data_IF_748129825606
#
_entry.id   IF_748129825606
#
_cell.length_a   1.000
_cell.length_b   1.000
_cell.length_c   1.000
_cell.angle_alpha   90.00
_cell.angle_beta   90.00
_cell.angle_gamma   90.00
#
_symmetry.space_group_name_H-M   'P 1'
#
loop_
_entity.id
_entity.type
_entity.pdbx_description
1 polymer ?
#
# COMPACT_ATOMS: atom_id res chain seq x y z
N UNK A 1 -0.30 7.89 -16.24
CA UNK A 1 -0.27 6.33 -15.46
C UNK A 1 0.14 7.25 -13.71
N UNK A 2 -1.42 7.43 -13.31
CA UNK A 2 -1.01 8.00 -11.51
C UNK A 2 -0.80 6.99 -10.73
N UNK A 3 0.48 6.92 -10.41
CA UNK A 3 1.05 6.17 -9.13
C UNK A 3 0.71 6.40 -7.70
N UNK A 4 0.33 5.64 -6.79
CA UNK A 4 -0.02 6.31 -5.72
C UNK A 4 0.38 5.03 -4.95
N UNK A 5 -0.28 3.79 -4.18
CA UNK A 5 0.05 2.75 -3.29
C UNK A 5 0.55 1.58 -4.21
N UNK A 6 1.22 2.10 -5.05
CA UNK A 6 1.88 0.78 -6.28
C UNK A 6 3.65 1.51 -7.10
N UNK A 7 4.14 1.55 -6.24
CA UNK A 7 5.03 1.94 -6.22
C UNK A 7 6.79 1.22 -6.94
N UNK A 8 6.04 0.52 -8.32
CA UNK A 8 6.32 -0.64 -8.56
C UNK A 8 6.06 0.02 -10.81
N UNK A 9 7.44 -1.36 -11.32
CA UNK A 9 6.92 -1.54 -12.38
C UNK A 9 6.36 -2.63 -12.91
N UNK A 10 7.32 -3.77 -12.38
CA UNK A 10 6.77 -5.21 -12.29
C UNK A 10 5.30 -5.81 -11.43
N UNK A 11 4.21 -6.59 -11.93
CA UNK A 11 3.55 -7.12 -10.98
C UNK A 11 2.52 -5.58 -11.37
N UNK A 12 2.53 -5.18 -12.05
CA UNK A 12 1.80 -3.03 -11.93
C UNK A 12 0.55 -3.72 -13.31
N UNK A 13 -0.91 -4.13 -13.08
CA UNK A 13 -1.50 -4.36 -14.25
C UNK A 13 -2.10 -2.60 -14.54
N UNK A 14 -2.42 -1.66 -13.80
CA UNK A 14 -2.81 -0.53 -14.15
C UNK A 14 -1.51 0.40 -15.01
N UNK A 15 -0.26 -0.17 -14.75
CA UNK A 15 0.91 0.43 -15.34
C UNK A 15 0.62 -0.56 -16.94
N UNK A 16 0.85 -1.84 -16.89
CA UNK A 16 0.50 -2.86 -18.52
C UNK A 16 -0.92 -1.97 -18.89
N UNK A 17 -1.99 -2.00 -18.46
CA UNK A 17 -2.94 -0.75 -19.15
C UNK A 17 -2.30 0.33 -19.65
N UNK A 18 -1.60 1.41 -18.91
CA UNK A 18 -1.55 2.61 -19.54
C UNK A 18 -0.59 2.40 -20.66
N UNK A 19 0.20 1.58 -20.55
CA UNK A 19 1.17 1.41 -22.04
C UNK A 19 0.57 0.69 -22.93
N UNK A 20 -0.45 -0.27 -22.61
CA UNK A 20 -1.57 -1.07 -23.77
C UNK A 20 -2.31 0.28 -24.68
N UNK A 21 -2.57 0.61 -23.75
CA UNK A 21 -3.75 2.45 -24.27
C UNK A 21 -2.72 3.35 -25.08
N UNK A 22 -1.45 3.28 -24.27
CA UNK A 22 -0.72 4.16 -25.07
C UNK A 22 -0.38 4.48 -26.48
N UNK A 23 -0.28 5.37 -27.47
CA UNK A 23 0.27 5.14 -28.72
C UNK A 23 1.62 5.79 -28.38
N UNK A 24 2.62 4.48 -29.38
CA UNK A 24 3.73 4.38 -28.72
C UNK A 24 4.55 4.20 -27.75
N UNK A 25 3.49 3.55 -26.67
CA UNK A 25 3.51 3.41 -25.92
C UNK A 25 4.45 4.61 -24.32
N UNK A 26 3.78 5.73 -25.11
CA UNK A 26 4.16 7.17 -24.39
C UNK A 26 3.26 7.28 -23.22
N UNK A 27 3.55 7.19 -21.60
CA UNK A 27 3.27 7.27 -20.46
C UNK A 27 3.96 8.19 -20.06
N UNK A 28 2.70 9.34 -19.12
CA UNK A 28 3.16 9.88 -18.11
C UNK A 28 3.39 9.08 -17.02
N UNK A 29 4.61 9.34 -16.23
CA UNK A 29 4.57 8.39 -14.92
C UNK A 29 4.50 9.67 -13.65
N UNK A 30 3.57 9.87 -13.74
CA UNK A 30 2.64 10.73 -12.32
C UNK A 30 2.34 10.02 -11.22
N UNK A 31 3.12 11.16 -10.21
CA UNK A 31 2.43 11.36 -8.72
C UNK A 31 2.33 12.26 -7.95
N UNK A 32 1.11 12.49 -7.94
CA UNK A 32 0.95 13.90 -6.57
C UNK A 32 0.99 13.38 -5.10
N UNK A 33 1.67 14.62 -4.65
CA UNK A 33 1.93 14.71 -3.22
C UNK A 33 0.83 15.08 -2.59
N UNK A 34 -0.47 14.09 -2.21
CA UNK A 34 -1.56 14.52 -1.47
C UNK A 34 -1.47 15.38 -0.07
N UNK A 35 -2.22 16.90 -0.13
CA UNK A 35 -1.69 17.46 1.28
C UNK A 35 -2.24 17.02 2.09
N UNK A 36 -3.66 16.14 2.16
CA UNK A 36 -4.45 15.85 3.09
C UNK A 36 -3.88 14.29 3.47
N UNK A 37 -2.97 13.81 2.90
CA UNK A 37 -2.19 12.55 3.32
C UNK A 37 -0.49 12.71 4.13
N UNK A 38 -0.35 13.70 2.94
CA UNK A 38 1.29 14.56 3.45
C UNK A 38 1.17 15.25 4.83
N UNK A 39 0.56 16.25 4.99
CA UNK A 39 0.88 17.07 5.97
C UNK A 39 0.48 16.48 7.78
N UNK A 40 -0.31 15.17 7.69
CA UNK A 40 -0.36 14.98 9.17
C UNK A 40 0.48 13.33 9.04
N UNK A 41 1.31 13.02 8.03
CA UNK A 41 2.69 11.97 7.99
C UNK A 41 3.25 12.36 8.97
N UNK A 42 3.76 11.51 9.80
CA UNK A 42 5.46 11.81 10.68
C UNK A 42 6.37 11.69 9.72
N UNK A 43 7.64 11.83 10.11
CA UNK A 43 8.86 12.26 9.49
C UNK A 43 9.08 10.51 9.04
N UNK A 44 9.04 9.50 9.67
CA UNK A 44 9.76 8.11 9.65
C UNK A 44 9.16 8.26 8.23
N UNK A 45 7.48 8.16 8.15
CA UNK A 45 6.72 7.90 6.81
C UNK A 45 7.22 8.84 5.82
N UNK A 46 7.34 10.43 5.55
CA UNK A 46 7.49 11.29 4.55
C UNK A 46 9.21 10.63 4.15
N UNK A 47 9.93 10.73 5.42
CA UNK A 47 11.16 9.88 4.24
C UNK A 47 11.20 8.78 3.95
N UNK A 48 10.90 7.79 4.36
CA UNK A 48 10.27 6.53 3.30
C UNK A 48 9.65 6.82 2.13
N UNK A 49 8.67 7.43 2.22
CA UNK A 49 7.76 7.98 1.18
C UNK A 49 9.10 8.69 0.20
N UNK A 50 9.56 9.77 0.40
CA UNK A 50 10.72 10.24 -0.64
C UNK A 50 11.94 9.15 -1.18
N UNK A 51 12.21 8.75 0.03
CA UNK A 51 13.02 7.60 -0.80
C UNK A 51 12.81 6.19 -1.90
N UNK A 52 11.12 6.17 -2.02
CA UNK A 52 10.40 5.55 -2.54
C UNK A 52 9.94 6.13 -3.91
N UNK A 53 9.97 7.60 -3.73
CA UNK A 53 10.01 8.12 -5.18
C UNK A 53 10.84 8.29 -5.43
N UNK A 54 12.01 8.72 -5.15
CA UNK A 54 13.48 8.79 -5.71
C UNK A 54 13.81 7.52 -6.48
N UNK A 55 13.68 5.99 -5.66
CA UNK A 55 13.83 4.87 -6.54
C UNK A 55 12.90 5.10 -7.83
N UNK A 56 11.92 4.81 -7.45
CA UNK A 56 10.54 4.98 -8.48
C UNK A 56 11.26 6.06 -9.96
N UNK A 57 11.36 7.42 -9.50
CA UNK A 57 12.03 8.41 -10.24
C UNK A 57 12.88 8.09 -11.48
N UNK A 58 14.17 7.02 -10.66
CA UNK A 58 15.67 6.75 -10.88
C UNK A 58 14.97 5.63 -12.38
N UNK A 59 14.13 4.40 -11.67
CA UNK A 59 13.68 3.61 -12.85
C UNK A 59 13.36 4.11 -13.88
N UNK A 60 12.02 5.16 -13.89
CA UNK A 60 11.43 6.06 -15.32
C UNK A 60 12.01 6.89 -15.63
N UNK A 61 13.58 6.70 -15.43
CA UNK A 61 14.02 8.35 -15.91
C UNK A 61 13.47 9.80 -15.61
N UNK A 62 12.67 9.83 -14.35
CA UNK A 62 12.33 11.04 -13.72
C UNK A 62 11.14 10.88 -13.76
N UNK A 63 10.30 10.66 -12.21
CA UNK A 63 8.45 11.17 -11.96
C UNK A 63 8.67 12.19 -12.30
N UNK A 64 7.50 12.39 -12.89
CA UNK A 64 6.59 13.78 -12.86
C UNK A 64 5.50 14.20 -11.55
N UNK A 65 6.68 14.93 -10.45
CA UNK A 65 6.03 15.32 -8.75
C UNK A 65 4.82 16.72 -9.30
N UNK A 66 4.04 16.74 -8.50
CA UNK A 66 3.12 16.98 -8.74
C UNK A 66 2.65 17.90 -6.89
N UNK A 67 2.18 18.69 -6.44
CA UNK A 67 2.09 19.32 -5.32
C UNK A 67 0.86 20.56 -5.64
N UNK A 68 -0.28 20.06 -4.44
CA UNK A 68 -1.16 20.78 -4.63
C UNK A 68 -2.70 20.53 -4.49
N UNK A 69 -3.89 20.98 -4.86
CA UNK A 69 -5.02 20.15 -4.91
C UNK A 69 -5.29 18.97 -5.79
N UNK A 70 -5.32 17.94 -5.11
CA UNK A 70 -5.19 16.77 -5.87
C UNK A 70 -5.59 16.51 -7.29
N UNK A 71 -7.25 16.75 -7.68
CA UNK A 71 -8.02 16.74 -8.33
C UNK A 71 -7.55 17.74 -9.78
N UNK A 72 -6.78 18.81 -9.08
CA UNK A 72 -6.75 19.95 -10.24
C UNK A 72 -5.10 19.55 -10.86
N UNK A 73 -4.51 18.80 -9.95
CA UNK A 73 -2.98 18.61 -10.63
C UNK A 73 -2.86 17.22 -11.79
N UNK A 74 -3.99 16.26 -11.60
CA UNK A 74 -4.09 15.41 -11.93
C UNK A 74 -4.80 15.61 -13.50
N UNK A 75 -5.97 16.29 -13.66
CA UNK A 75 -6.53 17.17 -14.64
C UNK A 75 -5.60 18.09 -15.73
N UNK A 76 -4.74 18.84 -14.81
CA UNK A 76 -3.34 19.50 -15.18
C UNK A 76 -2.65 18.68 -16.19
N UNK A 77 -1.93 17.83 -15.84
CA UNK A 77 -1.24 17.03 -16.31
C UNK A 77 -2.11 16.42 -17.22
N UNK A 78 -3.25 15.83 -17.28
CA UNK A 78 -3.65 14.90 -18.14
C UNK A 78 -3.91 15.59 -19.48
N UNK A 79 -4.40 17.49 -19.39
CA UNK A 79 -4.41 18.01 -20.17
C UNK A 79 -3.01 18.44 -21.02
N UNK A 80 -2.09 19.05 -20.44
CA UNK A 80 -1.09 18.83 -20.64
C UNK A 80 -0.41 17.87 -21.81
N UNK A 81 -0.63 16.56 -21.20
CA UNK A 81 -0.06 15.28 -21.68
C UNK A 81 -1.40 15.15 -23.13
N UNK A 82 -2.41 15.71 -23.51
CA UNK A 82 -3.08 15.32 -24.38
C UNK A 82 -3.92 13.89 -24.12
N UNK A 83 -3.97 13.73 -23.23
CA UNK A 83 -4.47 12.49 -22.79
C UNK A 83 -5.71 11.68 -22.45
N UNK A 84 -6.06 11.06 -23.23
CA UNK A 84 -7.77 10.29 -22.97
C UNK A 84 -7.65 9.78 -22.42
N UNK A 85 -6.84 9.28 -21.77
CA UNK A 85 -7.10 7.84 -20.45
C UNK A 85 -6.02 8.69 -19.05
N UNK A 86 -6.45 7.93 -17.86
CA UNK A 86 -5.70 8.22 -16.61
C UNK A 86 -6.02 6.81 -16.36
N UNK A 87 -4.80 6.19 -15.78
CA UNK A 87 -5.01 4.98 -15.50
C UNK A 87 -4.02 4.75 -13.82
N UNK A 88 -4.91 3.94 -13.33
CA UNK A 88 -4.83 3.71 -12.09
C UNK A 88 -4.59 2.41 -11.29
N UNK A 89 -4.29 1.70 -10.03
CA UNK A 89 -4.85 1.04 -9.31
C UNK A 89 -5.91 1.31 -8.50
N UNK A 90 -7.04 0.72 -8.46
CA UNK A 90 -8.33 1.08 -8.00
C UNK A 90 -8.03 1.23 -6.13
N UNK A 91 -8.41 2.06 -5.47
CA UNK A 91 -8.26 2.19 -4.16
C UNK A 91 -9.41 1.61 -2.84
N UNK A 92 -9.57 1.15 -2.34
CA UNK A 92 -10.50 0.58 -1.32
C UNK A 92 -11.15 1.09 0.20
N UNK A 93 -9.85 1.65 0.61
CA UNK A 93 -10.16 3.02 1.41
C UNK A 93 -11.08 3.59 1.66
N UNK A 94 -11.39 4.60 2.30
CA UNK A 94 -12.60 5.55 2.35
C UNK A 94 -12.23 6.77 1.57
N UNK A 95 -11.27 7.21 1.86
CA UNK A 95 -10.58 8.57 1.49
C UNK A 95 -10.24 8.26 0.23
N UNK A 96 -9.35 7.20 -0.48
CA UNK A 96 -9.11 6.67 -1.62
C UNK A 96 -9.90 6.40 -2.82
N UNK A 97 -11.45 6.32 -2.53
CA UNK A 97 -12.37 5.84 -3.41
C UNK A 97 -12.95 6.89 -3.18
N UNK A 98 -13.35 8.10 -2.49
CA UNK A 98 -14.11 9.59 -2.87
C UNK A 98 -13.21 10.27 -3.87
N UNK A 99 -11.60 10.41 -3.09
CA UNK A 99 -10.99 10.92 -4.39
C UNK A 99 -10.82 10.93 -5.91
N UNK A 100 -11.04 9.24 -5.88
CA UNK A 100 -11.20 8.43 -7.30
C UNK A 100 -12.70 8.98 -7.81
N UNK A 101 -13.33 9.13 -7.28
CA UNK A 101 -14.93 9.33 -7.97
C UNK A 101 -14.19 11.15 -8.54
N UNK A 102 -14.24 12.01 -7.37
CA UNK A 102 -14.03 13.46 -7.14
C UNK A 102 -13.06 13.90 -8.71
N UNK A 103 -11.70 13.03 -9.19
CA UNK A 103 -11.03 12.92 -9.66
C UNK A 103 -11.59 12.52 -11.42
N UNK A 104 -12.47 11.27 -11.46
CA UNK A 104 -12.91 10.56 -12.26
C UNK A 104 -14.15 11.79 -12.84
N UNK A 105 -14.69 12.42 -11.88
CA UNK A 105 -15.58 13.51 -12.51
C UNK A 105 -15.15 14.81 -13.12
N UNK A 106 -14.05 14.72 -12.34
CA UNK A 106 -13.21 15.97 -13.06
C UNK A 106 -12.62 15.85 -14.30
N UNK A 107 -11.83 14.71 -14.68
CA UNK A 107 -11.50 14.40 -15.54
C UNK A 107 -12.80 14.63 -16.76
N UNK A 108 -13.88 13.47 -17.02
CA UNK A 108 -15.19 13.35 -17.38
C UNK A 108 -15.29 14.61 -18.14
N UNK A 109 -15.06 15.63 -17.50
CA UNK A 109 -15.50 17.28 -18.09
C UNK A 109 -14.71 17.47 -19.35
N UNK A 110 -13.44 17.34 -19.11
CA UNK A 110 -12.67 17.00 -20.36
C UNK A 110 -12.49 15.76 -21.14
N UNK A 111 -13.58 14.70 -21.40
CA UNK A 111 -13.72 13.84 -22.22
C UNK A 111 -12.17 12.99 -21.80
N UNK A 112 -12.12 12.47 -20.27
CA UNK A 112 -10.69 11.69 -20.21
C UNK A 112 -11.74 11.14 -19.55
N UNK A 113 -10.97 9.98 -19.72
CA UNK A 113 -11.52 8.31 -19.15
C UNK A 113 -10.14 8.31 -17.70
N UNK A 114 -11.04 7.97 -16.16
CA UNK A 114 -10.15 7.23 -15.51
C UNK A 114 -10.49 5.94 -15.18
N UNK A 115 -9.47 5.08 -15.83
CA UNK A 115 -9.17 3.77 -15.87
C UNK A 115 -8.68 3.08 -14.84
N UNK A 116 -9.34 2.05 -13.93
CA UNK A 116 -9.27 1.09 -12.73
C UNK A 116 -8.84 0.09 -12.67
N UNK A 117 -7.49 -0.63 -12.88
CA UNK A 117 -7.18 -1.65 -13.48
C UNK A 117 -6.04 -2.53 -12.10
N UNK A 118 -6.31 -3.25 -11.62
CA UNK A 118 -5.94 -4.16 -10.51
C UNK A 118 -5.71 -3.17 -9.06
N UNK A 119 -5.64 -4.11 -8.10
CA UNK A 119 -5.70 -3.34 -6.52
C UNK A 119 -4.35 -3.63 -6.02
N UNK A 120 -4.17 -2.87 -4.35
CA UNK A 120 -3.01 -3.30 -3.24
C UNK A 120 -3.27 -4.42 -2.91
N UNK A 121 -4.51 -5.31 -3.59
CA UNK A 121 -4.51 -6.62 -2.85
C UNK A 121 -4.53 -7.89 -3.81
N UNK A 122 -4.40 -8.97 -3.23
CA UNK A 122 -4.16 -10.38 -4.31
C UNK A 122 -5.54 -10.56 -4.41
N UNK A 123 -6.72 -10.42 -3.94
CA UNK A 123 -8.44 -10.60 -4.04
C UNK A 123 -9.04 -9.30 -3.42
N UNK A 124 -9.18 -8.24 -4.98
CA UNK A 124 -9.85 -7.19 -4.23
C UNK A 124 -11.18 -7.15 -3.27
N UNK A 125 -11.14 -5.96 -1.92
CA UNK A 125 -12.13 -6.40 -0.92
C UNK A 125 -13.95 -6.49 -1.73
N UNK A 126 -14.60 -7.06 -1.42
CA UNK A 126 -15.83 -7.39 -1.75
C UNK A 126 -16.05 -8.46 -2.97
N UNK A 127 -15.04 -9.08 -2.82
CA UNK A 127 -14.93 -10.85 -4.08
C UNK A 127 -15.48 -11.55 -3.13
N UNK A 128 -14.44 -11.50 -2.06
CA UNK A 128 -14.87 -12.92 -1.18
C UNK A 128 -15.99 -13.03 -0.37
N UNK A 129 -17.07 -13.29 -0.87
CA UNK A 129 -18.72 -13.76 0.22
C UNK A 129 -18.54 -15.40 0.02
N UNK A 130 -19.72 -15.11 1.28
CA UNK A 130 -20.50 -16.47 1.29
C UNK A 130 -21.25 -16.88 0.36
N UNK A 131 -22.31 -18.09 0.52
CA UNK A 131 -22.57 -18.75 -0.42
C UNK A 131 -24.32 -17.67 -0.70
N UNK A 132 -24.33 -17.14 0.05
CA UNK A 132 -25.91 -15.93 0.06
C UNK A 132 -25.16 -14.72 -0.68
N UNK A 133 -24.04 -14.59 -0.86
CA UNK A 133 -23.43 -13.05 -1.27
C UNK A 133 -23.06 -11.73 -0.19
N UNK A 134 -22.93 -13.02 0.70
CA UNK A 134 -23.13 -11.47 1.93
C UNK A 134 -21.27 -12.10 2.66
N UNK A 135 -20.96 -11.21 3.14
CA UNK A 135 -19.70 -10.42 3.76
C UNK A 135 -19.16 -11.33 4.72
N UNK A 136 -18.04 -11.97 5.21
CA UNK A 136 -17.66 -12.70 5.85
C UNK A 136 -17.38 -11.98 7.27
N UNK A 137 -18.07 -12.03 8.21
CA UNK A 137 -17.81 -11.10 9.37
C UNK A 137 -16.57 -11.56 10.73
N UNK A 138 -16.64 -12.71 9.88
CA UNK A 138 -15.28 -14.16 11.23
C UNK A 138 -14.08 -14.43 9.97
N UNK A 139 -12.80 -14.46 10.54
CA UNK A 139 -11.24 -13.93 9.88
C UNK A 139 -11.36 -15.71 9.40
N UNK A 140 -11.59 -17.14 10.22
CA UNK A 140 -11.50 -18.48 9.64
C UNK A 140 -12.20 -18.34 8.19
N UNK A 141 -13.74 -18.54 8.39
CA UNK A 141 -14.09 -18.76 6.95
C UNK A 141 -13.81 -17.98 6.09
N UNK A 142 -13.62 -16.25 6.54
CA UNK A 142 -12.94 -15.77 5.07
C UNK A 142 -11.85 -16.26 4.76
N UNK A 143 -10.39 -16.54 5.31
CA UNK A 143 -9.59 -16.94 4.76
C UNK A 143 -9.67 -18.19 4.31
N UNK A 144 -10.91 -19.26 4.71
CA UNK A 144 -11.26 -20.32 3.61
C UNK A 144 -11.92 -20.45 2.37
N UNK A 145 -12.23 -19.27 1.88
CA UNK A 145 -12.90 -18.69 0.84
C UNK A 145 -12.16 -17.34 -0.10
N UNK A 146 -11.07 -17.25 0.58
CA UNK A 146 -10.15 -16.04 0.00
C UNK A 146 -9.14 -17.29 -1.20
N UNK A 147 -8.48 -18.69 -0.01
CA UNK A 147 -7.76 -19.21 -0.63
C UNK A 147 -8.25 -20.14 -1.87
N UNK A 148 -9.84 -20.67 -1.60
CA UNK A 148 -10.74 -20.77 -2.81
C UNK A 148 -11.21 -20.01 -3.79
N UNK A 149 -10.95 -18.54 -3.82
CA UNK A 149 -11.15 -17.94 -4.76
C UNK A 149 -9.94 -17.47 -5.94
N UNK A 150 -8.67 -18.09 -4.51
CA UNK A 150 -7.39 -18.07 -5.38
C UNK A 150 -7.23 -16.26 -5.99
N UNK A 151 -5.87 -16.39 -7.10
CA UNK A 151 -5.76 -15.13 -7.00
C UNK A 151 -5.04 -15.19 -8.37
N UNK A 152 -4.51 -13.82 -9.60
CA UNK A 152 -4.12 -14.68 -10.78
C UNK A 152 -2.66 -14.57 -10.19
N UNK A 153 -1.96 -15.20 -11.32
CA UNK A 153 -0.55 -15.06 -11.49
C UNK A 153 0.10 -13.55 -11.68
N UNK A 154 1.52 -13.08 -10.65
CA UNK A 154 1.93 -11.91 -10.92
C UNK A 154 2.35 -11.47 -12.35
N UNK A 155 1.88 -10.72 -13.04
CA UNK A 155 2.15 -10.48 -14.59
C UNK A 155 3.98 -9.62 -14.51
N UNK A 156 4.45 -10.25 -15.85
CA UNK A 156 5.14 -9.53 -15.70
C UNK A 156 5.55 -7.97 -16.11
N UNK A 157 6.63 -7.32 -15.57
CA UNK A 157 7.21 -5.57 -15.92
C UNK A 157 6.72 -5.52 -17.72
N UNK A 158 6.29 -4.08 -17.88
CA UNK A 158 5.99 -3.82 -19.10
C UNK A 158 7.27 -3.81 -20.13
N UNK A 159 6.89 -4.12 -21.26
CA UNK A 159 8.00 -3.78 -22.34
C UNK A 159 8.73 -2.43 -22.09
N UNK A 160 9.47 -2.23 -23.63
CA UNK A 160 9.67 -0.79 -23.45
C UNK A 160 8.68 0.16 -22.84
N UNK A 161 9.07 1.37 -22.62
CA UNK A 161 7.40 2.23 -22.40
C UNK A 161 8.64 3.94 -22.56
N UNK A 162 7.73 4.35 -23.29
CA UNK A 162 8.33 6.25 -23.99
C UNK A 162 7.70 7.02 -22.54
N UNK A 163 8.26 6.83 -21.74
CA UNK A 163 8.28 7.61 -20.71
C UNK A 163 8.54 9.62 -20.99
N UNK A 164 7.42 10.31 -20.69
CA UNK A 164 7.00 11.57 -20.94
C UNK A 164 6.84 12.31 -19.89
N UNK A 165 7.11 13.87 -20.16
CA UNK A 165 6.98 14.71 -18.70
C UNK A 165 6.63 15.74 -19.56
N UNK A 166 4.46 16.16 -19.54
CA UNK A 166 4.44 17.52 -20.61
C UNK A 166 4.41 18.38 -19.57
N UNK A 167 5.09 18.68 -18.46
CA UNK A 167 5.20 19.57 -17.01
C UNK A 167 6.67 19.57 -16.66
N UNK A 168 6.69 20.76 -15.86
CA UNK A 168 8.07 20.64 -15.10
C UNK A 168 7.36 19.91 -13.85
N UNK A 169 8.55 18.91 -12.91
CA UNK A 169 8.28 18.44 -11.99
C UNK A 169 8.22 19.12 -10.79
N UNK A 170 7.38 18.87 -9.78
CA UNK A 170 7.87 20.01 -8.75
C UNK A 170 8.71 19.19 -7.64
N UNK A 171 9.66 20.21 -7.02
CA UNK A 171 10.69 19.61 -6.29
C UNK A 171 10.00 18.64 -4.83
N UNK A 172 10.96 16.99 -4.62
CA UNK A 172 10.42 16.73 -3.30
C UNK A 172 11.14 17.24 -2.27
N UNK A 173 10.93 17.86 -1.14
CA UNK A 173 11.34 18.40 -0.49
C UNK A 173 12.06 17.50 0.39
N UNK A 174 13.30 17.99 1.16
CA UNK A 174 14.08 16.89 1.50
C UNK A 174 13.13 16.40 3.31
N UNK A 175 12.88 14.91 3.12
CA UNK A 175 12.76 14.91 4.13
C UNK A 175 13.29 13.40 5.04
N UNK A 176 14.34 14.03 5.97
CA UNK A 176 15.47 12.84 6.72
C UNK A 176 14.54 12.29 7.24
N UNK A 177 15.21 10.81 7.33
CA UNK A 177 14.46 10.08 8.77
C UNK A 177 14.99 10.54 10.01
N UNK A 178 14.51 10.47 11.06
CA UNK A 178 14.69 10.89 12.37
C UNK A 178 16.10 9.89 12.51
N UNK A 179 17.24 10.85 13.42
CA UNK A 179 18.37 10.49 13.36
C UNK A 179 18.72 9.12 14.38
N UNK A 180 17.63 8.70 15.02
CA UNK A 180 17.77 7.66 16.01
C UNK A 180 16.65 6.67 15.42
N UNK A 181 15.94 6.37 13.76
CA UNK A 181 15.33 5.47 13.47
C UNK A 181 16.22 4.82 12.33
N UNK A 182 16.50 3.76 12.09
CA UNK A 182 16.88 3.32 10.84
C UNK A 182 15.97 2.69 10.22
N UNK A 183 15.49 3.24 9.29
CA UNK A 183 14.36 2.99 7.95
C UNK A 183 14.87 1.88 7.15
N UNK A 184 14.05 0.85 6.54
CA UNK A 184 14.27 -0.01 5.56
C UNK A 184 14.53 0.79 4.25
N UNK A 185 15.62 0.27 3.69
CA UNK A 185 16.00 0.68 2.25
C UNK A 185 14.41 0.01 1.13
N UNK A 186 14.12 1.58 0.31
CA UNK A 186 13.43 1.75 -0.16
C UNK A 186 13.47 1.10 -1.43
N UNK A 187 12.22 0.81 -2.43
CA UNK A 187 12.24 0.65 -3.58
C UNK A 187 12.04 -0.84 -3.99
N UNK A 188 10.98 -0.46 -5.71
CA UNK A 188 10.95 -2.51 -5.71
C UNK A 188 12.10 -3.54 -5.73
N UNK A 189 13.66 -2.79 -6.12
CA UNK A 189 14.42 -3.94 -5.78
C UNK A 189 14.49 -4.25 -4.67
N UNK A 190 14.77 -3.27 -3.54
CA UNK A 190 14.69 -3.56 -2.08
C UNK A 190 13.72 -4.29 -1.73
N UNK A 191 12.67 -4.28 -2.07
CA UNK A 191 11.41 -4.88 -1.45
C UNK A 191 11.88 -6.61 -2.11
N UNK A 192 11.95 -6.91 -3.01
CA UNK A 192 12.23 -7.86 -3.69
C UNK A 192 13.27 -8.88 -2.97
N UNK A 193 14.67 -8.23 -2.50
CA UNK A 193 15.79 -8.29 -2.03
C UNK A 193 15.81 -8.88 -0.84
N UNK A 194 14.82 -8.33 0.05
CA UNK A 194 14.57 -8.06 1.13
C UNK A 194 13.49 -9.35 1.41
N UNK A 195 12.48 -9.35 0.51
CA UNK A 195 11.67 -10.64 0.65
C UNK A 195 12.47 -12.31 0.34
N UNK A 196 13.07 -11.92 -0.83
CA UNK A 196 14.56 -13.04 -1.11
C UNK A 196 14.92 -13.52 0.24
N UNK A 197 15.66 -12.75 0.61
CA UNK A 197 16.58 -12.66 1.80
C UNK A 197 15.67 -13.67 2.91
N UNK A 198 14.57 -13.22 3.33
CA UNK A 198 13.60 -13.41 4.36
C UNK A 198 13.18 -15.03 3.88
N UNK A 199 12.96 -15.46 2.82
CA UNK A 199 12.12 -16.79 2.15
C UNK A 199 13.42 -17.82 2.04
N UNK A 200 14.58 -17.42 2.33
CA UNK A 200 15.27 -17.91 2.33
C UNK A 200 16.72 -18.82 3.37
N UNK A 201 16.22 -17.35 4.43
CA UNK A 201 16.75 -17.46 5.73
C UNK A 201 16.15 -17.96 6.87
N UNK A 202 14.78 -17.54 6.70
CA UNK A 202 14.21 -16.89 8.14
C UNK A 202 12.34 -17.58 7.63
N UNK A 203 12.06 -17.96 6.63
CA UNK A 203 10.79 -18.46 6.10
C UNK A 203 10.61 -19.51 7.71
N UNK A 204 11.42 -20.85 7.43
CA UNK A 204 11.20 -21.99 8.04
C UNK A 204 11.24 -22.04 9.45
N UNK A 205 11.39 -20.99 9.83
CA UNK A 205 11.25 -20.48 11.59
C UNK A 205 9.86 -19.46 12.01
N UNK A 206 9.41 -19.41 11.04
CA UNK A 206 8.78 -17.98 10.99
C UNK A 206 7.46 -18.25 12.10
N UNK A 207 7.09 -19.23 11.47
CA UNK A 207 5.24 -20.31 12.71
C UNK A 207 6.23 -20.00 14.07
N UNK A 208 7.36 -20.07 14.56
CA UNK A 208 7.81 -20.29 15.89
C UNK A 208 8.53 -18.65 16.34
N UNK A 209 9.11 -18.11 15.97
CA UNK A 209 9.83 -17.15 16.04
C UNK A 209 9.37 -15.76 15.58
N UNK A 210 7.98 -15.85 15.19
CA UNK A 210 7.16 -14.73 14.83
C UNK A 210 7.21 -13.63 16.17
N UNK A 211 6.66 -14.33 17.31
CA UNK A 211 6.29 -13.86 18.64
C UNK A 211 7.27 -13.59 18.90
N UNK A 212 8.66 -13.91 18.84
CA UNK A 212 9.81 -13.31 19.87
C UNK A 212 10.62 -12.09 19.66
N UNK A 213 9.76 -11.07 20.44
CA UNK A 213 10.30 -9.62 19.60
C UNK A 213 12.06 -9.40 20.15
N UNK A 214 12.49 -10.66 20.56
CA UNK A 214 14.28 -10.12 20.87
C UNK A 214 14.82 -10.75 19.14
N UNK A 215 14.27 -11.50 18.56
CA UNK A 215 15.01 -11.87 16.99
C UNK A 215 14.08 -10.96 15.94
N UNK A 216 15.25 -11.28 15.12
CA UNK A 216 14.83 -10.26 13.68
C UNK A 216 14.34 -11.31 13.11
N UNK A 217 13.15 -11.82 13.62
CA UNK A 217 12.45 -13.48 12.32
C UNK A 217 11.74 -12.74 11.46
N UNK A 218 10.72 -11.74 11.72
CA UNK A 218 10.04 -11.29 10.52
C UNK A 218 10.66 -10.36 9.20
N UNK A 219 9.97 -10.82 8.37
CA UNK A 219 10.03 -10.12 6.78
C UNK A 219 10.45 -8.78 6.95
N UNK A 220 9.30 -8.18 7.92
CA UNK A 220 9.19 -6.76 7.77
C UNK A 220 8.84 -5.90 5.81
N UNK A 221 8.08 -6.93 6.14
CA UNK A 221 7.41 -6.45 4.49
C UNK A 221 6.26 -5.21 4.62
N UNK A 222 5.66 -5.20 5.75
CA UNK A 222 4.82 -3.98 5.90
C UNK A 222 4.64 -2.70 4.74
N UNK A 223 6.08 -2.21 5.24
CA UNK A 223 6.06 -0.77 4.50
C UNK A 223 6.45 -0.97 3.23
N UNK A 224 6.87 -2.27 2.60
CA UNK A 224 6.39 -2.33 1.23
C UNK A 224 5.43 -2.65 0.50
N UNK A 225 4.81 -3.42 1.14
CA UNK A 225 3.09 -3.49 0.96
C UNK A 225 2.37 -2.59 1.12
N UNK A 226 2.69 -1.14 2.11
CA UNK A 226 1.92 -0.20 1.86
C UNK A 226 2.45 0.60 1.03
N UNK A 227 3.55 0.70 0.50
CA UNK A 227 3.96 1.80 -0.67
C UNK A 227 3.66 0.96 -2.16
N UNK A 228 3.38 -0.30 -1.78
CA UNK A 228 2.79 -1.29 -3.20
C UNK A 228 4.60 -1.09 -3.90
N UNK A 229 5.56 -1.38 -3.29
CA UNK A 229 6.97 -1.84 -4.24
C UNK A 229 6.97 -2.79 -4.37
N UNK A 230 6.51 -3.97 -3.82
CA UNK A 230 5.57 -5.15 -4.16
C UNK A 230 4.64 -5.29 -3.90
N UNK A 231 3.65 -6.22 -4.71
CA UNK A 231 2.60 -7.22 -4.41
C UNK A 231 2.64 -8.26 -3.88
N UNK A 232 1.23 -8.33 -2.83
CA UNK A 232 1.04 -9.59 -2.61
C UNK A 232 0.93 -10.57 -3.01
N UNK A 233 0.58 -10.61 -4.39
CA UNK A 233 0.70 -11.87 -5.32
C UNK A 233 1.76 -12.18 -5.59
N UNK A 234 2.84 -11.57 -5.54
CA UNK A 234 4.31 -12.07 -6.04
C UNK A 234 5.10 -12.88 -4.49
N UNK A 235 4.38 -12.46 -3.68
CA UNK A 235 4.73 -13.00 -2.19
C UNK A 235 4.07 -14.79 -2.54
N UNK A 236 3.18 -14.49 -2.54
CA UNK A 236 1.73 -15.80 -2.67
C UNK A 236 2.40 -16.67 -3.90
N UNK A 237 3.17 -16.09 -4.74
CA UNK A 237 3.53 -16.85 -6.00
C UNK A 237 4.79 -18.13 -5.58
N UNK A 238 5.68 -16.68 -4.53
CA UNK A 238 6.96 -17.93 -4.34
C UNK A 238 6.34 -18.57 -2.89
N UNK A 239 5.63 -18.06 -2.16
CA UNK A 239 5.19 -19.46 -0.83
C UNK A 239 4.32 -20.20 -1.97
N UNK A 240 3.42 -20.33 -2.60
CA UNK A 240 2.83 -21.41 -3.66
C UNK A 240 3.88 -22.28 -3.76
N UNK A 241 5.66 -22.60 -3.51
CA UNK A 241 6.29 -23.06 -3.88
C UNK A 241 6.97 -23.67 -2.74
N UNK A 242 6.98 -23.49 -1.53
CA UNK A 242 6.72 -23.45 -0.19
C UNK A 242 5.79 -24.61 0.63
N UNK A 243 6.30 -25.60 0.96
CA UNK A 243 5.04 -26.93 1.73
C UNK A 243 4.89 -26.62 3.25
N UNK A 244 6.11 -26.00 3.54
CA UNK A 244 5.91 -25.94 5.33
C UNK A 244 5.23 -25.28 5.86
N UNK A 245 5.01 -25.47 7.40
CA UNK A 245 3.59 -24.58 7.77
C UNK A 245 4.38 -23.32 8.47
N UNK A 246 5.15 -22.96 8.06
CA UNK A 246 5.59 -21.16 8.31
C UNK A 246 5.14 -20.84 7.41
N UNK A 247 5.39 -21.29 6.51
CA UNK A 247 4.88 -20.94 4.57
C UNK A 247 3.77 -20.76 4.80
N UNK A 248 2.84 -21.48 5.56
CA UNK A 248 0.68 -21.74 5.57
C UNK A 248 0.54 -20.38 6.45
N UNK A 249 1.58 -20.61 7.80
CA UNK A 249 1.55 -19.11 8.69
C UNK A 249 1.45 -17.89 7.91
N UNK A 250 2.41 -17.76 6.96
CA UNK A 250 2.86 -16.44 6.92
C UNK A 250 1.74 -15.87 5.24
N UNK A 251 1.06 -17.34 4.56
CA UNK A 251 -0.15 -16.88 4.12
C UNK A 251 -0.99 -16.35 4.67
N UNK A 252 -1.59 -17.08 5.50
CA UNK A 252 -2.41 -16.50 6.53
C UNK A 252 -2.57 -15.38 7.06
N UNK A 253 -1.36 -14.40 7.26
CA UNK A 253 -0.82 -12.76 7.70
C UNK A 253 -1.38 -12.23 6.84
N UNK A 254 -0.93 -12.91 5.28
CA UNK A 254 -1.88 -12.14 3.91
C UNK A 254 -3.65 -12.03 3.52
N UNK A 255 -3.71 -13.15 4.18
CA UNK A 255 -5.08 -13.59 4.18
C UNK A 255 -5.67 -12.70 5.27
N UNK A 256 -5.44 -11.94 6.49
CA UNK A 256 -5.96 -11.40 7.20
C UNK A 256 -5.25 -9.97 7.14
N UNK A 257 -4.28 -9.32 6.47
CA UNK A 257 -4.20 -7.80 5.82
C UNK A 257 -5.37 -7.55 4.54
N UNK A 258 -5.59 -8.84 3.97
CA UNK A 258 -6.90 -8.24 3.03
C UNK A 258 -8.78 -8.56 3.52
N UNK A 259 -8.61 -9.53 4.53
CA UNK A 259 -9.54 -9.20 5.65
C UNK A 259 -9.80 -8.07 5.91
N UNK A 260 -8.64 -7.39 6.66
CA UNK A 260 -9.05 -5.89 7.48
C UNK A 260 -9.86 -4.92 6.36
N UNK A 261 -9.42 -5.12 4.87
CA UNK A 261 -9.04 -4.49 3.90
C UNK A 261 -10.69 -4.26 3.82
N UNK A 262 -11.30 -5.30 3.15
CA UNK A 262 -12.59 -6.12 2.90
C UNK A 262 -13.69 -5.39 4.43
N UNK A 263 -13.28 -5.64 5.76
CA UNK A 263 -14.09 -4.94 6.33
C UNK A 263 -14.11 -3.82 6.76
N UNK A 264 -12.78 -2.96 6.47
CA UNK A 264 -12.87 -1.37 6.45
C UNK A 264 -14.06 -0.89 4.93
N UNK A 265 -13.89 -1.48 3.46
CA UNK A 265 -14.50 -1.31 2.51
C UNK A 265 -15.93 -1.21 2.75
N UNK A 266 -16.03 -2.51 3.21
CA UNK A 266 -17.76 -2.71 3.99
C UNK A 266 -18.50 -1.64 4.88
N UNK A 267 -17.40 -1.08 5.85
CA UNK A 267 -17.92 -0.89 6.96
C UNK A 267 -16.96 0.83 6.90
N UNK A 268 -16.70 1.65 6.28
CA UNK A 268 -16.04 2.59 6.06
C UNK A 268 -16.05 3.75 7.05
N UNK A 269 -17.07 3.60 8.05
CA UNK A 269 -16.77 4.23 8.96
C UNK A 269 -16.12 3.97 10.11
N UNK A 270 -15.83 2.48 9.76
CA UNK A 270 -14.99 1.47 11.53
C UNK A 270 -13.51 2.50 11.13
N UNK A 271 -12.62 2.94 9.86
CA UNK A 271 -11.93 4.02 10.25
C UNK A 271 -11.86 5.22 11.14
N UNK A 272 -12.92 6.01 12.10
CA UNK A 272 -12.94 6.72 12.66
C UNK A 272 -13.75 6.58 13.60
N UNK A 273 -14.90 5.16 13.58
CA UNK A 273 -15.49 5.05 14.51
C UNK A 273 -15.24 3.55 15.29
N UNK A 274 -16.19 2.84 16.18
CA UNK A 274 -15.89 1.91 16.18
C UNK A 274 -17.07 0.99 15.08
N UNK A 275 -16.38 -0.14 15.02
CA UNK A 275 -16.87 -0.92 14.08
C UNK A 275 -18.39 -1.73 14.75
N UNK A 276 -18.62 -2.03 15.83
CA UNK A 276 -19.37 -2.48 16.78
C UNK A 276 -19.91 -1.12 17.78
N UNK A 277 -21.24 0.04 16.81
CA UNK A 277 -21.40 1.00 17.81
C UNK A 277 -21.20 0.47 19.54
N UNK A 278 -22.08 -0.76 19.69
CA UNK A 278 -22.49 -0.60 21.28
C UNK A 278 -20.65 -0.45 21.80
N UNK A 279 -19.73 -0.48 21.42
CA UNK A 279 -18.64 -0.15 22.04
C UNK A 279 -18.30 1.56 22.32
N UNK A 280 -18.92 2.25 21.87
CA UNK A 280 -18.86 3.56 21.81
C UNK A 280 -19.37 3.75 23.05
N UNK A 281 -20.34 3.18 23.83
CA UNK A 281 -20.53 2.76 25.40
C UNK A 281 -19.20 2.82 26.60
N UNK A 282 -18.22 2.00 26.01
CA UNK A 282 -16.99 1.74 26.89
C UNK A 282 -16.62 3.27 27.85
N UNK A 283 -16.49 2.94 28.97
CA UNK A 283 -15.95 3.89 29.98
C UNK A 283 -14.49 4.09 29.91
N UNK A 284 -13.86 5.15 29.53
CA UNK A 284 -12.74 5.43 29.54
C UNK A 284 -12.12 6.25 30.68
N UNK A 285 -10.79 6.19 31.31
CA UNK A 285 -10.09 6.95 32.43
C UNK A 285 -9.53 8.23 31.60
N UNK A 286 -9.81 8.85 32.30
CA UNK A 286 -8.92 10.76 31.90
C UNK A 286 -7.09 10.15 31.94
N UNK A 287 -6.43 10.50 30.78
CA UNK A 287 -5.49 10.47 30.51
C UNK A 287 -4.38 10.98 31.77
N UNK A 288 -3.89 10.51 32.12
CA UNK A 288 -3.23 10.44 33.64
C UNK A 288 -1.66 10.22 33.45
N UNK A 289 -1.08 10.19 34.80
CA UNK A 289 0.28 10.07 34.94
C UNK A 289 0.65 8.89 34.51
N UNK A 290 0.09 7.61 34.43
CA UNK A 290 -0.18 6.48 34.03
C UNK A 290 0.24 6.04 32.50
N UNK A 291 -0.82 7.03 31.84
CA UNK A 291 -0.80 7.21 30.46
C UNK A 291 0.52 8.09 29.71
N UNK A 292 1.03 8.87 30.66
CA UNK A 292 1.94 9.89 30.12
C UNK A 292 3.36 8.64 30.38
N UNK A 293 3.70 7.97 31.16
CA UNK A 293 4.45 7.31 31.66
C UNK A 293 4.55 5.86 30.10
N UNK A 294 3.44 5.69 29.92
CA UNK A 294 3.15 4.45 29.18
C UNK A 294 4.06 5.37 27.73
N UNK A 295 3.36 6.38 27.12
CA UNK A 295 3.64 7.15 26.31
C UNK A 295 4.83 7.51 26.05
N UNK A 296 5.19 7.91 27.31
CA UNK A 296 6.82 8.32 27.43
C UNK A 296 7.92 7.16 27.49
N UNK A 297 7.37 6.06 27.26
CA UNK A 297 8.30 4.68 27.71
C UNK A 297 8.86 4.39 29.40
N UNK A 298 8.24 4.97 30.34
CA UNK A 298 8.63 5.04 31.80
C UNK A 298 7.87 4.49 32.76
N UNK A 299 7.40 3.16 32.48
CA UNK A 299 6.20 2.57 33.20
C UNK A 299 6.41 1.56 34.04
N UNK A 300 8.11 1.69 33.86
CA UNK A 300 8.90 0.55 34.84
C UNK A 300 8.85 -0.99 34.24
N UNK A 301 8.15 -1.57 33.51
CA UNK A 301 8.15 -2.40 32.61
C UNK A 301 8.87 -2.63 31.15
N UNK A 302 9.70 -3.13 31.24
CA UNK A 302 11.03 -3.37 30.30
C UNK A 302 10.64 -3.65 28.89
N UNK A 303 9.60 -4.34 28.45
CA UNK A 303 9.38 -4.71 27.48
C UNK A 303 8.04 -3.95 26.52
N UNK A 304 7.27 -2.81 27.62
CA UNK A 304 6.60 -1.89 27.49
C UNK A 304 7.88 -0.34 27.15
N UNK A 305 8.15 -0.46 27.97
CA UNK A 305 9.24 0.66 27.48
C UNK A 305 10.32 1.07 26.65
N UNK A 306 10.53 -0.70 26.16
CA UNK A 306 11.07 -0.67 25.16
C UNK A 306 10.32 -0.80 23.55
N UNK A 307 9.80 -1.15 23.74
CA UNK A 307 8.45 -0.77 22.65
C UNK A 307 7.94 0.63 22.00
N UNK A 308 8.17 1.34 23.23
CA UNK A 308 7.83 3.20 23.16
C UNK A 308 9.56 4.07 23.02
N UNK A 309 10.08 2.94 23.25
CA UNK A 309 11.31 3.61 22.76
C UNK A 309 11.85 3.39 21.34
N UNK A 310 11.49 2.27 20.31
CA UNK A 310 11.93 2.34 18.87
C UNK A 310 10.37 2.78 18.30
#
# INVERSE_FOLDING_TARGET
>A
MWFRRDLRLADNPALLSAVSDATDARVVPLFVLDPALWRPAGPARRAYLAASLTDLGNRVGGLLLRRGDLVEEVVAVARAAHATTVHIAEDFGPYGRQRDLDVEAALARDGIALVRTGSPYAVAPGRVVNKNGDAYRVFTPFSRAWREHGWPAPPMAPGRVSWVRPLKSDHLDDAPAPADLRLPAAGESSAHRRWRDFVGQRLDHYGTARDRADLDSTSRMSVHLKWGEIHPRTLLADLGQQRSESAATYRTELAWREFFADVLWRSPDSARQYLKPEFARMEYDEPGAGFAAWRDGLTGYPIIDAACAS
#
